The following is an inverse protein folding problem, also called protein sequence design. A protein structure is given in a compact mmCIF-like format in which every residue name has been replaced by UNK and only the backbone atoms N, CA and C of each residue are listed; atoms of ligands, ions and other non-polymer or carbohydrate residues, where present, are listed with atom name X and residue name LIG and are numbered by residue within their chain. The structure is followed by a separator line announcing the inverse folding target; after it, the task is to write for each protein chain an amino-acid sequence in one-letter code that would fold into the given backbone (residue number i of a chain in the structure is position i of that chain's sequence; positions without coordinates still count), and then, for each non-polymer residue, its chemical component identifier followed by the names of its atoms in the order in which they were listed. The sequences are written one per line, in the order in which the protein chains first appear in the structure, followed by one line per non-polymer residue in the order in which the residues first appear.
data_IF_054035248350
#
_entry.id   IF_054035248350
#
_cell.length_a   1.000
_cell.length_b   1.000
_cell.length_c   1.000
_cell.angle_alpha   90.00
_cell.angle_beta   90.00
_cell.angle_gamma   90.00
#
_symmetry.space_group_name_H-M   'P 1'
#
loop_
_entity.id
_entity.type
_entity.pdbx_description
1 polymer ?
#
# COMPACT_ATOMS: atom_id res chain seq x y z
N UNK A 1 45.54 -22.68 23.36
CA UNK A 1 45.26 -21.42 23.68
C UNK A 1 44.47 -21.01 22.37
N UNK A 2 42.96 -21.03 22.65
CA UNK A 2 42.14 -21.14 21.95
C UNK A 2 41.88 -19.96 21.38
N UNK A 3 42.19 -18.91 20.21
CA UNK A 3 42.01 -17.40 19.84
C UNK A 3 40.44 -17.25 19.35
N UNK A 4 40.21 -16.51 20.64
CA UNK A 4 38.76 -15.51 20.49
C UNK A 4 38.84 -14.71 19.49
N UNK A 5 38.15 -14.94 18.49
CA UNK A 5 38.06 -14.37 17.15
C UNK A 5 36.13 -13.36 17.33
N UNK A 6 36.86 -12.46 17.38
CA UNK A 6 35.05 -11.36 17.57
C UNK A 6 34.32 -10.75 16.58
N UNK A 7 35.06 -11.45 15.27
CA UNK A 7 33.72 -11.12 14.14
C UNK A 7 32.74 -12.50 14.14
N UNK A 8 32.78 -13.67 14.98
CA UNK A 8 31.87 -14.50 15.07
C UNK A 8 30.65 -14.48 15.50
N UNK A 9 30.53 -13.02 16.92
CA UNK A 9 29.81 -12.44 17.76
C UNK A 9 28.41 -12.77 16.92
N UNK A 10 28.46 -11.85 15.78
CA UNK A 10 26.70 -11.94 15.20
C UNK A 10 26.57 -13.15 14.55
N UNK A 11 27.08 -13.69 14.31
CA UNK A 11 26.79 -14.94 14.39
C UNK A 11 26.02 -15.85 15.18
N UNK A 12 27.07 -16.21 16.62
CA UNK A 12 26.51 -16.68 17.53
C UNK A 12 25.37 -15.99 17.90
N UNK A 13 25.41 -14.48 18.31
CA UNK A 13 23.74 -14.13 18.79
C UNK A 13 22.72 -14.37 17.71
N UNK A 14 22.81 -14.56 16.40
CA UNK A 14 21.75 -14.96 15.49
C UNK A 14 21.63 -16.58 15.48
N UNK A 15 22.22 -17.14 16.26
CA UNK A 15 22.36 -18.65 16.48
C UNK A 15 20.92 -18.91 17.50
N UNK A 16 21.56 -18.40 18.58
CA UNK A 16 21.46 -17.98 19.76
C UNK A 16 19.68 -17.48 19.64
N UNK A 17 19.48 -16.42 18.98
CA UNK A 17 18.31 -15.59 18.81
C UNK A 17 17.18 -16.49 18.01
N UNK A 18 17.66 -17.56 17.10
CA UNK A 18 17.02 -18.03 16.10
C UNK A 18 16.38 -19.56 16.57
N UNK A 19 16.77 -20.18 17.47
CA UNK A 19 16.70 -21.18 18.26
C UNK A 19 16.16 -20.82 19.62
N UNK A 20 15.91 -19.44 20.55
CA UNK A 20 14.98 -18.78 21.57
C UNK A 20 13.50 -19.68 21.48
N UNK A 21 13.83 -20.60 23.15
CA UNK A 21 12.56 -20.70 23.18
C UNK A 21 11.35 -19.91 23.60
N UNK A 22 10.39 -20.05 23.05
CA UNK A 22 8.93 -19.06 23.01
C UNK A 22 8.66 -18.53 24.68
N UNK A 23 8.98 -17.02 25.15
CA UNK A 23 9.15 -16.57 26.47
C UNK A 23 10.11 -16.89 27.15
N UNK A 24 11.49 -16.70 26.82
CA UNK A 24 12.93 -16.44 27.22
C UNK A 24 12.70 -15.17 28.18
N UNK A 25 11.81 -14.53 27.97
CA UNK A 25 11.82 -13.16 28.75
C UNK A 25 11.13 -13.88 29.95
N UNK A 26 10.12 -14.56 30.15
CA UNK A 26 9.53 -14.92 31.64
C UNK A 26 10.72 -15.59 32.47
N UNK A 27 11.57 -16.07 31.90
CA UNK A 27 11.98 -17.06 32.91
C UNK A 27 13.71 -16.62 33.07
N UNK A 28 14.41 -16.46 34.66
CA UNK A 28 15.92 -16.05 34.39
C UNK A 28 16.40 -17.43 34.07
N UNK A 29 17.90 -17.14 33.30
CA UNK A 29 18.39 -16.02 33.07
C UNK A 29 18.24 -14.99 32.01
N UNK A 30 16.77 -14.73 31.23
CA UNK A 30 16.29 -13.62 30.69
C UNK A 30 16.99 -13.97 29.23
N UNK A 31 17.88 -15.04 28.95
CA UNK A 31 19.20 -15.08 27.50
C UNK A 31 18.39 -15.43 26.84
N UNK A 32 18.53 -14.89 25.38
CA UNK A 32 17.53 -15.83 24.41
C UNK A 32 18.26 -17.05 24.15
N UNK A 33 19.15 -17.65 24.97
CA UNK A 33 19.77 -19.00 24.38
C UNK A 33 18.82 -20.00 24.13
N UNK A 34 18.67 -21.23 23.56
CA UNK A 34 18.51 -22.36 23.28
C UNK A 34 18.32 -23.07 24.73
N UNK A 35 16.78 -24.03 24.42
CA UNK A 35 16.40 -24.87 25.55
C UNK A 35 17.29 -25.74 26.03
N UNK A 36 17.73 -26.24 27.21
CA UNK A 36 18.57 -27.62 27.28
C UNK A 36 18.03 -28.83 27.03
N UNK A 37 16.76 -29.02 26.89
CA UNK A 37 16.15 -29.97 26.04
C UNK A 37 16.56 -30.09 24.92
N UNK A 38 16.56 -28.50 23.98
CA UNK A 38 16.89 -28.98 22.99
C UNK A 38 18.26 -29.38 22.35
N UNK A 39 19.23 -28.51 23.45
CA UNK A 39 20.62 -28.72 23.42
C UNK A 39 21.23 -30.65 23.60
N UNK A 40 20.12 -31.09 24.32
CA UNK A 40 20.50 -32.41 24.72
C UNK A 40 19.69 -33.24 23.50
N UNK A 41 18.93 -33.16 22.80
CA UNK A 41 18.62 -33.60 21.71
C UNK A 41 19.46 -33.22 20.22
N UNK A 42 19.88 -32.41 20.31
CA UNK A 42 21.18 -31.96 19.40
C UNK A 42 22.63 -32.55 19.53
N UNK A 43 22.83 -32.44 20.64
CA UNK A 43 23.92 -33.34 21.00
C UNK A 43 23.98 -34.80 21.00
N UNK A 44 22.74 -35.57 21.42
CA UNK A 44 22.50 -37.00 20.96
C UNK A 44 22.39 -37.30 19.53
N UNK A 45 21.80 -36.52 19.09
CA UNK A 45 21.86 -36.56 17.49
C UNK A 45 23.17 -36.17 16.96
N UNK A 46 24.36 -35.65 16.97
CA UNK A 46 25.52 -35.22 16.83
C UNK A 46 25.93 -36.28 17.12
N UNK A 47 26.75 -36.70 18.37
CA UNK A 47 27.54 -37.29 19.26
C UNK A 47 27.13 -38.88 19.75
N UNK A 48 26.01 -39.03 19.85
CA UNK A 48 25.13 -40.07 20.72
C UNK A 48 24.80 -40.22 22.05
N UNK A 49 25.44 -39.21 22.61
CA UNK A 49 25.03 -38.16 24.13
C UNK A 49 24.57 -37.44 24.32
N UNK A 50 23.79 -37.30 24.93
CA UNK A 50 22.70 -35.75 25.75
C UNK A 50 23.74 -34.77 26.13
N UNK A 51 24.91 -35.53 26.85
CA UNK A 51 25.58 -34.61 27.97
C UNK A 51 26.96 -34.35 27.16
N UNK A 52 26.86 -34.97 26.23
CA UNK A 52 28.16 -34.33 25.07
C UNK A 52 29.08 -33.07 24.86
N UNK A 53 30.42 -32.93 25.69
CA UNK A 53 31.23 -31.79 25.81
C UNK A 53 30.81 -31.36 23.82
N UNK A 54 30.96 -31.01 23.17
CA UNK A 54 30.66 -30.56 21.65
C UNK A 54 32.64 -30.06 21.88
N UNK A 55 33.42 -30.36 21.14
CA UNK A 55 34.79 -29.65 20.43
C UNK A 55 34.48 -28.05 19.90
N UNK A 56 35.19 -27.19 20.39
CA UNK A 56 34.96 -25.85 20.15
C UNK A 56 34.90 -25.84 18.37
N UNK A 57 35.86 -26.09 17.66
CA UNK A 57 36.02 -26.11 16.28
C UNK A 57 34.32 -27.18 15.38
N UNK A 58 33.72 -27.42 16.42
CA UNK A 58 32.90 -27.99 15.30
C UNK A 58 31.29 -26.93 15.83
N UNK A 59 31.47 -26.05 16.95
CA UNK A 59 30.77 -25.08 17.58
C UNK A 59 30.68 -24.02 16.57
N UNK A 60 32.13 -23.68 16.14
CA UNK A 60 32.59 -22.46 15.24
C UNK A 60 31.86 -23.04 13.78
N UNK A 61 32.11 -24.51 13.28
CA UNK A 61 31.66 -24.68 12.34
C UNK A 61 29.83 -24.52 11.97
N UNK A 62 29.04 -25.76 13.10
CA UNK A 62 27.87 -24.90 13.39
C UNK A 62 27.21 -23.52 13.10
N UNK A 63 27.90 -22.69 14.10
CA UNK A 63 27.74 -21.13 13.59
C UNK A 63 27.40 -20.59 12.66
N UNK A 64 28.61 -20.75 11.79
CA UNK A 64 29.01 -20.18 10.28
C UNK A 64 28.01 -20.91 9.51
N UNK A 65 27.66 -22.24 9.34
CA UNK A 65 26.94 -23.09 8.91
C UNK A 65 25.13 -22.15 9.16
N UNK A 66 24.90 -22.52 9.92
CA UNK A 66 23.66 -21.66 10.41
C UNK A 66 23.43 -20.20 10.16
N UNK A 67 24.56 -19.79 10.23
CA UNK A 67 24.68 -17.87 9.05
C UNK A 67 24.83 -17.98 7.75
N UNK A 68 25.38 -18.73 7.28
CA UNK A 68 25.15 -18.89 6.02
C UNK A 68 23.87 -19.61 5.33
N UNK A 69 23.56 -20.53 6.01
CA UNK A 69 21.88 -21.37 5.56
C UNK A 69 20.64 -19.80 6.07
N UNK A 70 21.21 -18.97 6.75
CA UNK A 70 20.02 -18.08 7.47
C UNK A 70 20.50 -16.96 6.17
N UNK A 71 21.23 -16.75 5.37
CA UNK A 71 21.62 -15.60 4.57
C UNK A 71 20.86 -16.38 3.44
N UNK A 72 21.57 -17.64 2.95
CA UNK A 72 20.40 -17.98 2.04
C UNK A 72 19.36 -18.36 1.88
N UNK A 73 18.93 -18.93 3.04
CA UNK A 73 16.95 -18.77 3.57
C UNK A 73 16.43 -17.47 3.02
N UNK A 74 17.02 -16.65 3.88
CA UNK A 74 16.74 -14.83 3.73
C UNK A 74 16.79 -14.84 2.34
N UNK A 75 17.67 -14.75 0.98
CA UNK A 75 17.55 -14.83 -0.27
C UNK A 75 17.04 -15.74 -1.19
N UNK A 76 16.81 -16.92 -0.81
CA UNK A 76 15.96 -17.91 -1.38
C UNK A 76 14.33 -17.74 -0.84
N UNK A 77 13.94 -17.51 0.32
CA UNK A 77 12.88 -16.71 0.60
C UNK A 77 12.66 -15.27 0.26
N UNK A 78 13.07 -14.49 -0.58
CA UNK A 78 12.88 -13.51 -1.08
C UNK A 78 11.68 -13.56 -2.63
N UNK A 79 10.37 -12.98 -1.92
CA UNK A 79 10.00 -13.12 -3.46
C UNK A 79 10.80 -12.09 -4.31
N UNK A 80 11.08 -12.80 -5.39
CA UNK A 80 11.49 -11.87 -6.90
C UNK A 80 10.53 -11.19 -6.67
N UNK A 81 10.61 -9.83 -6.76
CA UNK A 81 9.41 -8.90 -6.46
C UNK A 81 8.92 -8.14 -4.89
N UNK A 82 9.65 -8.32 -4.44
CA UNK A 82 9.22 -7.44 -3.00
C UNK A 82 9.80 -6.19 -2.99
N UNK A 83 9.21 -5.20 -3.70
CA UNK A 83 9.25 -3.92 -3.56
C UNK A 83 9.63 -3.07 -2.25
N UNK A 84 10.24 -3.21 -1.95
CA UNK A 84 11.06 -2.15 -0.66
C UNK A 84 10.02 -1.20 -0.71
N UNK A 85 9.33 -0.89 0.26
CA UNK A 85 8.47 0.01 0.60
C UNK A 85 8.31 1.46 -0.40
N UNK A 86 7.52 1.64 -0.81
CA UNK A 86 7.59 2.53 -1.92
C UNK A 86 8.85 3.50 -2.00
N UNK A 87 10.17 3.24 -2.51
CA UNK A 87 11.55 4.46 -2.03
C UNK A 87 11.10 5.69 -2.19
N UNK A 88 11.44 6.64 -1.26
CA UNK A 88 11.50 7.70 -0.88
C UNK A 88 11.19 8.42 -2.14
N UNK A 89 12.46 7.81 -3.28
CA UNK A 89 12.03 8.43 -4.60
C UNK A 89 10.74 8.66 -5.28
N UNK A 90 9.76 7.54 -5.03
CA UNK A 90 8.18 7.13 -5.66
C UNK A 90 7.57 8.16 -4.79
N UNK A 91 7.32 8.34 -3.98
CA UNK A 91 6.73 9.43 -3.16
C UNK A 91 6.93 10.83 -3.14
N UNK A 92 8.22 10.90 -3.48
CA UNK A 92 8.94 12.66 -3.76
C UNK A 92 8.70 12.86 -5.18
N UNK A 93 8.33 11.55 -5.99
CA UNK A 93 7.93 11.88 -7.43
C UNK A 93 6.05 11.76 -8.13
N UNK A 94 5.52 11.32 -6.44
CA UNK A 94 4.46 11.69 -6.75
C UNK A 94 4.07 12.85 -6.40
N UNK A 95 4.90 13.53 -5.29
CA UNK A 95 4.39 14.63 -4.86
C UNK A 95 5.42 15.69 -5.91
N UNK A 96 6.12 15.58 -6.21
CA UNK A 96 6.92 16.59 -7.27
C UNK A 96 5.76 17.01 -8.55
N UNK A 97 5.02 15.01 -8.93
CA UNK A 97 4.47 15.14 -9.87
C UNK A 97 2.77 16.18 -9.31
N UNK A 98 2.48 16.34 -8.29
CA UNK A 98 1.52 17.01 -7.70
C UNK A 98 1.71 18.07 -7.69
N UNK A 99 2.94 18.70 -7.52
CA UNK A 99 3.24 20.28 -7.39
C UNK A 99 3.08 21.06 -8.27
N UNK A 100 4.17 20.05 -9.81
CA UNK A 100 4.06 20.25 -11.06
C UNK A 100 2.70 20.34 -11.72
N UNK A 101 1.67 19.32 -11.46
CA UNK A 101 0.57 19.55 -11.57
C UNK A 101 -0.09 20.30 -11.91
N UNK A 102 -0.23 21.62 -10.08
CA UNK A 102 -0.70 22.24 -9.62
C UNK A 102 0.23 23.42 -10.43
N UNK A 103 1.11 23.11 -10.61
CA UNK A 103 2.25 24.48 -11.39
C UNK A 103 1.41 24.58 -12.89
N UNK A 104 1.69 23.37 -13.37
CA UNK A 104 1.14 23.36 -14.71
C UNK A 104 -0.32 24.14 -15.01
N UNK A 105 -1.18 23.65 -13.86
CA UNK A 105 -2.36 24.40 -14.10
C UNK A 105 -2.66 25.82 -14.07
N UNK A 106 -1.44 26.21 -12.71
CA UNK A 106 -1.24 27.69 -12.56
C UNK A 106 -0.88 28.40 -14.14
N UNK A 107 0.14 27.99 -15.11
CA UNK A 107 0.51 28.03 -15.73
C UNK A 107 -0.25 28.38 -17.07
N UNK A 108 -0.95 27.57 -17.30
CA UNK A 108 -2.25 27.39 -18.54
C UNK A 108 -3.54 27.69 -18.02
N UNK A 109 -3.82 28.36 -16.80
CA UNK A 109 -5.49 28.82 -16.01
C UNK A 109 -6.24 29.32 -17.44
N UNK A 110 -5.53 30.02 -18.72
CA UNK A 110 -6.46 30.22 -19.50
C UNK A 110 -7.14 29.42 -20.19
N UNK A 111 -6.94 27.95 -20.54
CA UNK A 111 -7.37 27.18 -20.82
C UNK A 111 -8.58 26.41 -19.86
N UNK A 112 -8.06 26.30 -18.86
CA UNK A 112 -8.61 26.00 -17.65
C UNK A 112 -10.31 26.59 -17.08
N UNK A 113 -9.70 28.03 -17.48
CA UNK A 113 -10.66 29.22 -17.21
C UNK A 113 -12.08 28.73 -18.18
N UNK A 114 -11.64 28.50 -19.54
CA UNK A 114 -12.52 28.37 -20.62
C UNK A 114 -13.88 27.11 -20.33
N UNK A 115 -12.49 25.77 -19.48
CA UNK A 115 -13.85 24.23 -19.02
C UNK A 115 -14.27 24.99 -18.41
N UNK A 116 -13.97 26.07 -16.93
CA UNK A 116 -14.74 26.47 -15.85
C UNK A 116 -15.88 27.12 -16.00
N UNK A 117 -15.52 28.14 -17.08
CA UNK A 117 -16.73 28.78 -17.99
C UNK A 117 -17.59 28.28 -18.69
N UNK A 118 -17.33 27.45 -19.35
CA UNK A 118 -18.18 25.99 -19.54
C UNK A 118 -19.16 25.89 -18.75
N UNK A 119 -18.04 25.03 -17.87
CA UNK A 119 -18.72 24.24 -16.52
C UNK A 119 -20.09 25.05 -16.02
N UNK A 120 -19.37 26.23 -15.29
CA UNK A 120 -20.46 27.13 -14.87
C UNK A 120 -21.79 27.55 -15.53
N UNK A 121 -21.67 27.75 -17.14
CA UNK A 121 -22.74 28.50 -17.87
C UNK A 121 -23.56 26.82 -17.73
N UNK A 122 -23.14 25.77 -18.29
CA UNK A 122 -23.82 24.52 -17.89
C UNK A 122 -24.68 24.27 -16.82
N UNK A 123 -24.36 24.63 -15.36
CA UNK A 123 -24.46 24.57 -13.87
C UNK A 123 -24.43 23.14 -13.61
N UNK A 124 -24.85 22.58 -12.60
CA UNK A 124 -25.00 21.24 -12.07
C UNK A 124 -23.98 20.19 -13.13
N UNK A 125 -25.06 20.07 -14.33
CA UNK A 125 -24.38 19.07 -15.76
C UNK A 125 -23.02 19.29 -15.86
N UNK A 126 -23.02 20.49 -15.99
CA UNK A 126 -21.27 20.51 -16.15
C UNK A 126 -20.38 20.34 -15.13
N UNK A 127 -20.83 20.76 -14.12
CA UNK A 127 -20.05 20.12 -12.67
C UNK A 127 -19.31 19.04 -12.77
N UNK A 128 -20.75 18.14 -13.08
CA UNK A 128 -20.61 16.68 -12.69
C UNK A 128 -19.71 16.29 -14.48
N UNK A 129 -19.60 16.67 -15.56
CA UNK A 129 -19.22 16.23 -16.31
C UNK A 129 -17.54 17.10 -16.37
N UNK A 130 -17.32 17.84 -15.84
CA UNK A 130 -16.04 18.17 -14.90
C UNK A 130 -15.17 17.01 -14.02
N UNK A 131 -15.85 17.44 -13.57
CA UNK A 131 -15.41 16.16 -12.17
C UNK A 131 -15.05 14.51 -12.53
N UNK A 132 -16.33 14.30 -13.63
CA UNK A 132 -16.21 12.81 -14.14
C UNK A 132 -15.08 12.71 -15.01
N UNK A 133 -14.66 13.74 -15.38
CA UNK A 133 -13.31 14.16 -16.27
C UNK A 133 -12.26 13.50 -15.26
N UNK A 134 -12.48 14.72 -14.66
CA UNK A 134 -11.22 14.81 -13.20
C UNK A 134 -11.21 13.44 -12.56
N UNK A 135 -11.95 12.79 -12.20
CA UNK A 135 -12.12 11.61 -11.62
C UNK A 135 -11.50 10.66 -12.04
N UNK A 136 -11.09 10.16 -13.70
CA UNK A 136 -9.72 9.73 -14.00
C UNK A 136 -8.78 10.07 -13.83
N UNK A 137 -8.13 10.56 -12.02
CA UNK A 137 -7.22 10.84 -11.56
C UNK A 137 -5.58 9.98 -12.47
N UNK A 138 -5.47 9.00 -12.98
CA UNK A 138 -4.04 8.57 -13.28
C UNK A 138 -4.01 9.58 -14.81
N UNK A 139 -5.19 10.16 -15.82
CA UNK A 139 -4.89 10.68 -16.46
C UNK A 139 -5.22 12.31 -16.51
N UNK A 140 -5.56 12.45 -15.30
CA UNK A 140 -5.77 14.00 -15.29
C UNK A 140 -5.62 14.30 -13.34
N UNK A 141 -4.70 14.90 -13.03
CA UNK A 141 -4.46 14.56 -11.75
C UNK A 141 -4.60 16.09 -11.48
N UNK A 142 -5.98 16.42 -11.32
CA UNK A 142 -6.68 17.81 -10.98
C UNK A 142 -7.87 17.48 -10.53
N UNK A 143 -7.84 17.39 -8.85
CA UNK A 143 -9.11 17.46 -8.22
C UNK A 143 -10.33 19.00 -8.68
N UNK A 144 -10.98 18.34 -9.16
CA UNK A 144 -11.92 19.43 -9.93
C UNK A 144 -12.43 20.06 -8.30
N UNK A 145 -12.68 19.53 -6.65
CA UNK A 145 -12.84 20.21 -5.35
C UNK A 145 -12.04 21.61 -5.31
N UNK A 146 -10.63 21.38 -6.05
CA UNK A 146 -10.09 22.63 -5.40
C UNK A 146 -10.16 23.90 -6.16
N UNK A 147 -11.47 23.98 -7.02
CA UNK A 147 -12.33 24.94 -8.10
C UNK A 147 -13.06 25.37 -7.34
N UNK A 148 -13.60 24.72 -6.09
CA UNK A 148 -14.70 24.56 -4.98
C UNK A 148 -15.20 26.17 -4.71
N UNK A 149 -14.57 27.41 -4.40
CA UNK A 149 -14.72 28.38 -4.10
C UNK A 149 -15.27 29.11 -5.56
N UNK A 150 -14.91 29.08 -6.84
CA UNK A 150 -15.02 30.08 -8.18
C UNK A 150 -16.41 29.24 -7.91
N UNK A 151 -17.03 27.65 -7.79
CA UNK A 151 -18.29 27.74 -7.86
C UNK A 151 -19.47 28.02 -7.14
N UNK A 152 -18.64 28.09 -5.67
CA UNK A 152 -19.54 28.89 -4.78
C UNK A 152 -19.94 30.67 -5.52
N UNK A 153 -19.03 31.30 -5.83
CA UNK A 153 -18.90 32.48 -6.41
C UNK A 153 -20.09 32.78 -7.63
N UNK A 154 -19.87 31.33 -8.50
CA UNK A 154 -21.06 30.88 -9.64
C UNK A 154 -21.79 30.99 -9.26
N UNK A 155 -22.73 30.96 -7.84
CA UNK A 155 -23.97 30.45 -7.58
C UNK A 155 -24.26 29.57 -7.04
N UNK A 156 -23.51 28.22 -6.99
CA UNK A 156 -23.34 26.71 -6.54
C UNK A 156 -23.63 26.78 -5.12
N UNK A 157 -24.50 25.80 -4.99
CA UNK A 157 -25.03 25.68 -3.15
C UNK A 157 -23.98 24.69 -2.89
N UNK A 158 -23.49 24.78 -2.02
CA UNK A 158 -21.95 23.57 -1.46
C UNK A 158 -22.09 22.78 -1.25
N UNK A 159 -23.58 22.07 -0.78
CA UNK A 159 -23.61 20.67 -0.42
C UNK A 159 -24.03 19.96 -1.83
N UNK A 160 -25.01 20.36 -2.71
CA UNK A 160 -25.16 20.11 -4.37
C UNK A 160 -23.93 19.76 -4.93
N UNK A 161 -23.61 20.80 -4.59
CA UNK A 161 -22.10 21.08 -5.76
C UNK A 161 -21.15 19.96 -5.61
N UNK A 162 -20.89 19.75 -4.00
CA UNK A 162 -19.90 18.43 -3.35
C UNK A 162 -20.35 17.35 -3.35
N UNK A 163 -21.56 17.10 -3.98
CA UNK A 163 -22.35 15.72 -4.09
C UNK A 163 -22.18 15.59 -5.62
N UNK A 164 -22.67 16.19 -6.35
CA UNK A 164 -22.43 16.53 -7.77
C UNK A 164 -20.94 16.08 -7.96
N UNK A 165 -19.88 16.73 -8.05
CA UNK A 165 -18.22 16.45 -7.84
C UNK A 165 -18.09 14.96 -7.46
N UNK A 166 -18.37 14.50 -5.98
CA UNK A 166 -18.38 13.11 -5.89
C UNK A 166 -18.82 12.09 -6.78
N UNK A 167 -20.02 12.33 -6.93
CA UNK A 167 -20.46 11.19 -7.87
C UNK A 167 -19.73 10.91 -9.22
N UNK A 168 -19.60 12.63 -9.84
CA UNK A 168 -18.59 12.75 -10.99
C UNK A 168 -17.43 11.54 -10.68
N UNK A 169 -16.71 12.01 -9.79
CA UNK A 169 -14.99 11.33 -9.52
C UNK A 169 -15.56 9.74 -9.16
N UNK A 170 -16.43 9.81 -8.65
CA UNK A 170 -16.78 8.26 -8.74
C UNK A 170 -16.86 7.74 -10.03
N UNK A 171 -17.92 8.44 -10.83
CA UNK A 171 -17.86 8.09 -12.42
C UNK A 171 -16.32 7.98 -13.31
N UNK A 172 -15.37 8.69 -12.67
CA UNK A 172 -14.15 8.28 -13.60
C UNK A 172 -13.28 6.81 -13.00
N UNK A 173 -13.90 6.66 -11.57
CA UNK A 173 -13.40 5.49 -10.60
C UNK A 173 -13.88 4.36 -11.01
N UNK A 174 -15.23 4.48 -11.55
CA UNK A 174 -15.82 3.31 -12.66
C UNK A 174 -15.12 2.88 -13.67
N UNK A 175 -14.98 3.73 -14.56
CA UNK A 175 -13.82 3.55 -15.63
C UNK A 175 -13.01 3.03 -15.46
N UNK A 176 -12.35 3.59 -14.38
CA UNK A 176 -10.91 2.30 -14.05
C UNK A 176 -11.52 1.07 -13.67
N UNK A 177 -12.43 0.88 -13.13
CA UNK A 177 -12.63 -0.40 -12.63
C UNK A 177 -13.15 -1.31 -13.72
N UNK A 178 -13.85 -0.77 -14.53
CA UNK A 178 -14.22 -0.89 -15.69
C UNK A 178 -12.74 -2.10 -16.76
N UNK A 179 -11.78 -1.01 -17.17
CA UNK A 179 -10.48 -1.50 -17.83
C UNK A 179 -9.71 -2.95 -16.64
N UNK A 180 -9.60 -2.38 -15.36
CA UNK A 180 -9.37 -3.67 -14.61
C UNK A 180 -10.09 -4.60 -14.72
N UNK A 181 -11.04 -4.63 -14.67
CA UNK A 181 -12.03 -6.02 -15.07
C UNK A 181 -11.78 -6.57 -16.67
N UNK A 182 -11.55 -5.79 -17.35
CA UNK A 182 -11.40 -5.96 -19.03
C UNK A 182 -9.75 -6.52 -19.44
N UNK A 183 -9.06 -5.74 -18.53
CA UNK A 183 -7.38 -6.53 -18.56
C UNK A 183 -7.16 -7.80 -17.91
N UNK A 184 -8.28 -8.34 -16.95
CA UNK A 184 -7.51 -9.66 -16.82
C UNK A 184 -8.33 -10.12 -17.29
N UNK A 185 -8.92 -10.27 -18.59
CA UNK A 185 -9.72 -11.56 -19.10
C UNK A 185 -8.70 -11.22 -20.34
N UNK A 186 -7.76 -10.57 -20.61
CA UNK A 186 -6.72 -10.83 -21.76
C UNK A 186 -5.63 -10.84 -21.07
N UNK A 187 -5.56 -10.92 -19.36
CA UNK A 187 -3.82 -11.37 -19.12
C UNK A 187 -3.70 -12.92 -18.39
N UNK A 188 -5.01 -13.60 -18.86
CA UNK A 188 -5.58 -15.28 -18.12
C UNK A 188 -3.99 -16.09 -18.69
N UNK A 189 -3.38 -15.53 -20.03
CA UNK A 189 -2.36 -16.44 -20.29
C UNK A 189 -0.75 -16.32 -20.03
N UNK A 190 -0.65 -14.62 -19.66
CA UNK A 190 0.68 -14.13 -19.53
C UNK A 190 1.62 -14.74 -18.35
N UNK A 191 0.42 -14.35 -17.13
CA UNK A 191 0.74 -13.86 -15.71
C UNK A 191 0.76 -15.22 -14.78
N UNK A 192 1.80 -15.75 -15.63
CA UNK A 192 2.43 -16.87 -15.03
C UNK A 192 3.20 -16.62 -12.78
N UNK A 193 2.79 -17.01 -11.93
CA UNK A 193 3.43 -17.05 -10.90
C UNK A 193 3.02 -15.86 -9.94
N UNK A 194 3.22 -14.57 -9.89
CA UNK A 194 3.53 -13.48 -9.12
C UNK A 194 2.07 -13.04 -8.90
N UNK A 195 1.34 -12.44 -10.20
CA UNK A 195 -0.17 -11.91 -9.47
C UNK A 195 -1.24 -13.26 -9.31
N UNK A 196 -0.78 -14.66 -9.59
CA UNK A 196 -1.73 -15.98 -9.16
C UNK A 196 -1.00 -15.98 -7.36
N UNK A 197 -0.28 -15.50 -7.15
CA UNK A 197 0.02 -15.37 -5.67
C UNK A 197 -0.53 -14.35 -4.93
N UNK A 198 -0.28 -13.23 -5.11
CA UNK A 198 -1.10 -11.99 -4.78
C UNK A 198 -2.41 -12.46 -4.98
N UNK A 199 -3.19 -12.83 -5.87
CA UNK A 199 -4.88 -13.11 -5.69
C UNK A 199 -5.05 -14.22 -4.91
N UNK A 200 -3.90 -15.40 -4.53
CA UNK A 200 -4.23 -15.89 -3.62
C UNK A 200 -3.98 -15.50 -2.55
N UNK A 201 -3.42 -14.74 -2.07
CA UNK A 201 -3.44 -14.18 -0.55
C UNK A 201 -4.71 -13.10 -0.45
N UNK A 202 -4.64 -12.21 -0.93
CA UNK A 202 -6.04 -11.24 -1.43
C UNK A 202 -6.98 -12.09 -1.35
N UNK A 203 -7.19 -13.19 -2.12
CA UNK A 203 -8.41 -14.05 -1.49
C UNK A 203 -8.80 -15.01 -0.41
N UNK A 204 -7.47 -15.26 0.01
CA UNK A 204 -7.23 -15.27 1.65
C UNK A 204 -7.75 -14.91 2.43
N UNK A 205 -7.32 -13.81 2.39
CA UNK A 205 -7.71 -12.67 3.66
C UNK A 205 -9.33 -12.09 3.21
N UNK A 206 -9.64 -12.09 1.89
CA UNK A 206 -10.82 -11.66 1.69
C UNK A 206 -12.03 -12.55 2.07
N UNK A 207 -11.63 -13.93 2.22
CA UNK A 207 -12.51 -14.79 2.62
C UNK A 207 -12.96 -14.70 4.12
N UNK A 208 -11.53 -14.15 4.91
CA UNK A 208 -11.51 -14.14 6.37
C UNK A 208 -12.21 -12.61 6.93
N UNK A 209 -11.56 -11.35 6.00
CA UNK A 209 -12.11 -10.45 6.07
C UNK A 209 -12.78 -9.45 4.86
N UNK A 210 -14.04 -9.99 4.53
CA UNK A 210 -14.36 -9.11 3.10
C UNK A 210 -14.70 -7.99 3.62
N UNK A 211 -14.95 -7.20 4.46
CA UNK A 211 -15.32 -5.82 4.83
C UNK A 211 -13.96 -5.01 4.79
N UNK A 212 -13.21 -5.83 5.08
CA UNK A 212 -11.29 -5.04 5.30
C UNK A 212 -10.77 -4.05 4.74
N UNK A 213 -10.67 -5.20 3.39
CA UNK A 213 -10.22 -4.26 1.81
C UNK A 213 -11.46 -2.98 1.66
N UNK A 214 -12.48 -3.53 1.54
CA UNK A 214 -13.29 -1.89 1.86
C UNK A 214 -13.60 -1.27 2.47
N UNK A 215 -13.13 -1.42 4.12
CA UNK A 215 -12.57 -0.15 4.55
C UNK A 215 -11.27 0.82 4.38
N UNK A 216 -10.22 -0.04 4.23
CA UNK A 216 -9.50 0.35 3.31
C UNK A 216 -9.37 1.32 1.92
N UNK A 217 -9.91 0.91 1.22
CA UNK A 217 -10.22 1.63 -0.07
C UNK A 217 -10.95 3.00 0.47
N UNK A 218 -12.05 2.62 1.71
CA UNK A 218 -12.79 4.21 1.92
C UNK A 218 -11.86 4.91 2.67
N UNK A 219 -11.06 4.13 3.52
CA UNK A 219 -9.85 4.74 4.03
C UNK A 219 -8.89 6.12 3.29
N UNK A 220 -8.30 5.24 2.29
CA UNK A 220 -7.68 5.70 1.15
C UNK A 220 -8.36 7.01 -0.04
N UNK A 221 -9.27 6.21 -0.35
CA UNK A 221 -9.79 7.79 -0.90
C UNK A 221 -10.79 9.06 0.03
N UNK A 222 -10.68 8.73 1.03
CA UNK A 222 -10.59 10.03 2.08
C UNK A 222 -9.97 10.56 2.08
N UNK A 223 -8.58 10.35 2.30
CA UNK A 223 -7.65 10.63 3.06
C UNK A 223 -6.02 10.62 2.91
N UNK A 224 -6.32 9.63 1.44
CA UNK A 224 -4.84 9.88 0.19
C UNK A 224 -5.14 10.62 -1.22
N UNK A 225 -4.22 11.87 -1.05
CA UNK A 225 -4.55 12.32 -2.20
C UNK A 225 -3.40 11.61 -3.19
N UNK A 226 -4.10 10.57 -3.80
CA UNK A 226 -3.38 9.99 -4.94
C UNK A 226 -4.71 9.20 -5.85
N UNK A 227 -4.41 8.87 -6.62
CA UNK A 227 -5.21 8.21 -7.95
C UNK A 227 -5.61 7.26 -7.23
N UNK A 228 -7.22 6.86 -6.81
CA UNK A 228 -8.26 6.05 -6.43
C UNK A 228 -7.80 4.50 -7.13
N UNK A 229 -7.34 4.90 -8.48
CA UNK A 229 -7.85 3.82 -9.30
C UNK A 229 -6.46 2.76 -9.14
N UNK A 230 -4.97 3.62 -8.48
CA UNK A 230 -4.43 2.53 -7.98
C UNK A 230 -4.75 1.39 -7.31
N UNK A 231 -5.89 1.82 -6.60
CA UNK A 231 -6.68 0.12 -5.56
C UNK A 231 -7.70 0.37 -6.59
N UNK A 232 -9.22 0.80 -7.08
CA UNK A 232 -10.05 0.31 -7.33
C UNK A 232 -9.59 -0.83 -8.80
N UNK A 233 -8.46 -0.28 -9.88
CA UNK A 233 -8.22 -1.29 -10.54
C UNK A 233 -7.77 -2.70 -10.10
N UNK A 234 -7.01 -2.41 -9.25
CA UNK A 234 -6.75 -4.13 -8.34
C UNK A 234 -7.56 -4.87 -8.01
N UNK A 235 -8.76 -3.71 -7.52
CA UNK A 235 -9.92 -4.47 -6.74
C UNK A 235 -10.25 -5.39 -7.70
N UNK A 236 -10.66 -4.61 -9.15
CA UNK A 236 -11.34 -5.02 -10.31
C UNK A 236 -10.68 -6.57 -10.46
N UNK A 237 -9.69 -6.32 -10.53
CA UNK A 237 -8.88 -7.62 -10.85
C UNK A 237 -8.96 -8.62 -10.09
N UNK A 238 -9.04 -8.30 -9.31
CA UNK A 238 -9.55 -9.41 -7.37
C UNK A 238 -11.14 -9.89 -7.36
N UNK A 239 -11.64 -9.13 -8.55
CA UNK A 239 -12.95 -9.73 -8.11
C UNK A 239 -13.94 -9.25 -7.21
N UNK A 240 -13.74 -7.93 -6.52
CA UNK A 240 -14.50 -7.56 -5.71
C UNK A 240 -15.76 -6.86 -6.58
N UNK A 241 -16.94 -7.17 -5.89
CA UNK A 241 -18.38 -6.39 -6.27
C UNK A 241 -18.27 -5.08 -6.66
N UNK A 242 -18.80 -4.71 -7.74
CA UNK A 242 -18.69 -3.27 -8.04
C UNK A 242 -19.68 -2.62 -6.87
N UNK A 243 -20.52 -2.44 -6.73
CA UNK A 243 -21.03 -1.89 -5.44
C UNK A 243 -20.89 -1.91 -4.45
N UNK A 244 -19.96 -2.73 -3.46
CA UNK A 244 -19.65 -1.91 -2.67
C UNK A 244 -17.98 -1.75 -2.51
N UNK A 245 -17.58 -1.53 -3.60
CA UNK A 245 -16.27 -0.71 -4.23
C UNK A 245 -16.55 0.25 -3.94
N UNK A 246 -17.73 0.68 -5.57
CA UNK A 246 -18.14 2.16 -5.41
C UNK A 246 -18.81 3.11 -4.64
N UNK A 247 -19.31 2.13 -3.77
CA UNK A 247 -19.61 2.81 -2.37
C UNK A 247 -18.81 3.20 -1.50
N UNK A 248 -17.68 2.60 -1.31
CA UNK A 248 -16.66 2.98 -0.82
C UNK A 248 -15.95 4.03 -1.16
N UNK A 249 -15.79 4.15 -2.40
CA UNK A 249 -15.54 5.29 -2.90
C UNK A 249 -15.73 6.68 -2.83
N UNK A 250 -17.76 6.21 -3.58
CA UNK A 250 -18.18 7.47 -3.57
C UNK A 250 -18.19 8.23 -1.80
N UNK A 251 -18.48 7.42 -0.34
CA UNK A 251 -18.24 8.29 0.74
C UNK A 251 -17.03 8.60 0.73
N UNK A 252 -15.94 7.68 0.35
CA UNK A 252 -14.64 8.54 0.15
C UNK A 252 -13.99 9.76 -0.09
N UNK A 253 -14.58 9.68 -1.62
CA UNK A 253 -14.42 11.36 -2.41
C UNK A 253 -15.22 11.82 -1.67
N UNK A 254 -16.30 11.92 -1.18
CA UNK A 254 -17.60 12.86 -0.57
C UNK A 254 -16.26 13.52 0.78
N UNK A 255 -16.08 12.62 1.57
CA UNK A 255 -15.28 13.01 2.68
C UNK A 255 -13.78 13.96 1.85
N UNK A 256 -13.32 13.05 1.05
CA UNK A 256 -12.09 14.24 0.34
C UNK A 256 -12.24 15.64 -0.21
N UNK A 257 -13.43 15.46 -0.49
CA UNK A 257 -13.79 16.94 -1.31
C UNK A 257 -14.66 17.87 -0.33
N UNK A 258 -14.59 17.31 0.94
CA UNK A 258 -15.78 18.20 1.80
C UNK A 258 -13.93 18.50 2.59
N UNK A 259 -13.08 17.84 2.60
CA UNK A 259 -11.92 18.23 2.91
C UNK A 259 -11.22 19.16 2.51
N UNK A 260 -10.72 19.10 1.19
CA UNK A 260 -10.32 19.81 -0.10
C UNK A 260 -10.44 20.94 -0.12
N UNK A 261 -12.22 21.00 -0.22
CA UNK A 261 -13.57 22.25 -0.31
C UNK A 261 -13.01 23.04 0.71
N UNK A 262 -13.00 22.59 1.95
CA UNK A 262 -13.04 23.78 3.57
C UNK A 262 -11.17 23.99 3.45
N UNK A 263 -10.33 23.05 3.08
CA UNK A 263 -8.68 23.58 3.03
C UNK A 263 -8.83 24.29 1.75
N UNK A 264 -9.38 24.77 1.24
CA UNK A 264 -9.09 25.59 -0.34
C UNK A 264 -10.46 27.22 0.50
N UNK A 265 -11.37 26.89 0.90
CA UNK A 265 -11.39 28.26 1.59
C UNK A 265 -10.97 29.20 2.43
N UNK A 266 -10.02 28.38 3.04
CA UNK A 266 -9.40 28.54 4.04
C UNK A 266 -8.14 28.78 3.86
N UNK A 267 -7.46 28.51 2.96
CA UNK A 267 -6.54 29.17 1.98
C UNK A 267 -6.22 30.23 1.50
N UNK A 268 -7.87 30.33 0.76
CA UNK A 268 -7.99 31.57 0.27
C UNK A 268 -8.55 32.84 0.88
N UNK A 269 -9.08 32.62 2.55
CA UNK A 269 -8.84 33.80 3.40
C UNK A 269 -10.67 34.60 3.06
N UNK A 270 -11.26 33.49 3.01
CA UNK A 270 -12.93 33.95 3.17
C UNK A 270 -13.28 33.95 4.58
#
# INVERSE_FOLDING_TARGET
MATFRPWLWPAFLGAAWAFRPRGWQRRPPFLPVPSRQYLAWRLETAYGEPDATPPLRDVVDFVRWSHSMRRRMRRGNRPEGWVRGAPLALKTIAIAAILLSAAWVNLNAGEIEAVRDAAARAGYPGLFLAAAASGFNLVWPVPVALFFPFFLDAGFAPVPALAVISAGMTCGDLLGYLIGRATRSATRDIAHGRIARFQARAEALGRRHRLLPLGLLFLYAAFVPLPNELVVVPMAFLRYSLAPVMAAVLCGNAIFNTLVALGATGAFGM
#
